data_IF_462769452554
#
_entry.id   IF_462769452554
#
_cell.length_a   1.000
_cell.length_b   1.000
_cell.length_c   1.000
_cell.angle_alpha   90.00
_cell.angle_beta   90.00
_cell.angle_gamma   90.00
#
_symmetry.space_group_name_H-M   'P 1'
#
loop_
_entity.id
_entity.type
_entity.pdbx_description
1 polymer ?
#
# COMPACT_ATOMS: atom_id res chain seq x y z
N UNK A 1 -4.55 3.37 -13.63
CA UNK A 1 -3.24 2.62 -13.79
C UNK A 1 -2.80 2.66 -12.52
N UNK A 2 -2.26 1.62 -11.96
CA UNK A 2 -1.37 1.62 -10.62
C UNK A 2 -0.01 1.87 -10.71
N UNK A 3 0.60 2.53 -9.87
CA UNK A 3 1.60 2.32 -9.46
C UNK A 3 2.57 1.35 -9.68
N UNK A 4 3.92 1.63 -10.73
CA UNK A 4 4.86 0.27 -10.66
C UNK A 4 4.90 -0.85 -9.57
N UNK A 5 5.09 -0.44 -8.46
CA UNK A 5 4.79 -1.25 -7.31
C UNK A 5 4.01 -1.61 -6.46
N UNK A 6 2.77 -1.14 -7.35
CA UNK A 6 1.40 -1.17 -6.29
C UNK A 6 1.14 -3.10 -6.35
N UNK A 7 1.09 -3.67 -7.05
CA UNK A 7 1.10 -5.20 -7.51
C UNK A 7 2.11 -6.03 -6.18
N UNK A 8 3.12 -5.85 -6.64
CA UNK A 8 4.09 -5.86 -5.32
C UNK A 8 3.50 -5.42 -3.67
N UNK A 9 2.96 -4.46 -3.16
CA UNK A 9 3.05 -4.33 -1.95
C UNK A 9 1.50 -4.52 -1.68
N UNK A 10 0.75 -4.97 -2.60
CA UNK A 10 -0.22 -5.28 -2.45
C UNK A 10 -0.08 -7.07 -2.03
N UNK A 11 0.66 -7.45 -2.69
CA UNK A 11 0.87 -8.43 -2.61
C UNK A 11 1.55 -9.09 -1.28
N UNK A 12 2.40 -8.58 -0.95
CA UNK A 12 2.75 -8.64 0.69
C UNK A 12 1.61 -8.44 1.53
N UNK A 13 1.01 -7.31 1.41
CA UNK A 13 -0.04 -7.32 2.53
C UNK A 13 -1.22 -8.68 2.28
N UNK A 14 -1.31 -9.24 1.22
CA UNK A 14 -2.23 -10.04 1.18
C UNK A 14 -1.90 -11.44 1.88
N UNK A 15 -0.30 -11.35 1.56
CA UNK A 15 0.45 -12.80 2.34
C UNK A 15 0.39 -12.45 3.77
N UNK A 16 0.25 -11.58 4.23
CA UNK A 16 -0.02 -11.43 5.83
C UNK A 16 2.13 -11.12 6.00
N UNK A 17 2.89 -10.54 5.27
CA UNK A 17 3.83 -10.08 5.44
C UNK A 17 4.51 -8.78 5.81
N UNK A 18 3.63 -7.99 5.46
CA UNK A 18 3.63 -6.76 5.43
C UNK A 18 2.28 -6.34 6.07
N UNK A 19 1.87 -5.50 7.52
CA UNK A 19 0.70 -4.64 7.69
C UNK A 19 0.62 -3.48 7.22
N UNK A 20 -0.32 -2.71 7.92
CA UNK A 20 -1.17 -1.27 7.52
C UNK A 20 0.05 -0.53 7.18
N UNK A 21 1.00 -0.37 8.37
CA UNK A 21 2.14 0.50 8.71
C UNK A 21 2.99 0.70 7.65
N UNK A 22 3.26 -0.80 6.90
CA UNK A 22 4.60 -0.81 6.19
C UNK A 22 3.60 -0.78 4.83
N UNK A 23 2.80 -0.72 4.45
CA UNK A 23 1.50 -0.17 3.74
C UNK A 23 2.23 1.44 3.39
N UNK A 24 1.66 1.96 4.43
CA UNK A 24 1.77 3.27 4.81
C UNK A 24 3.14 3.98 4.74
N UNK A 25 3.73 2.75 4.74
CA UNK A 25 5.70 4.01 4.70
C UNK A 25 5.77 3.64 2.70
N UNK A 26 5.10 2.47 2.10
CA UNK A 26 5.08 2.40 0.79
C UNK A 26 4.80 4.04 0.21
N UNK A 27 3.78 4.31 0.94
CA UNK A 27 3.21 5.72 0.17
C UNK A 27 4.00 6.93 0.80
N UNK A 28 4.65 7.10 1.52
CA UNK A 28 5.45 7.77 2.26
C UNK A 28 6.65 8.18 1.30
N UNK A 29 7.12 6.88 0.93
CA UNK A 29 8.22 6.64 -0.41
C UNK A 29 8.17 6.76 -1.70
N UNK A 30 6.58 7.10 -1.72
CA UNK A 30 6.14 6.67 -3.41
C UNK A 30 6.30 5.90 -4.08
N UNK A 31 6.32 4.49 -3.59
CA UNK A 31 6.11 3.39 -4.12
C UNK A 31 4.32 3.00 -4.45
N UNK A 32 3.57 3.67 -3.36
CA UNK A 32 2.22 3.63 -4.51
C UNK A 32 1.62 5.18 -3.93
N UNK A 33 0.02 5.38 -4.12
CA UNK A 33 -0.33 6.53 -3.69
C UNK A 33 -1.42 6.38 -2.40
N UNK A 34 -1.72 7.60 -1.80
CA UNK A 34 -2.87 7.43 -1.00
C UNK A 34 -3.96 6.26 -1.28
N UNK A 35 -4.43 6.56 -2.35
CA UNK A 35 -5.66 5.84 -3.11
C UNK A 35 -5.33 4.70 -2.99
N UNK A 36 -3.96 3.75 -3.75
CA UNK A 36 -3.77 2.87 -3.95
C UNK A 36 -3.65 2.15 -2.01
N UNK A 37 -3.43 2.98 -1.15
CA UNK A 37 -3.09 2.02 0.12
C UNK A 37 -4.80 2.11 0.34
N UNK A 38 -5.93 2.82 0.22
CA UNK A 38 -7.11 2.60 0.45
C UNK A 38 -7.67 1.16 -0.62
N UNK A 39 -7.42 0.82 -1.37
CA UNK A 39 -7.65 0.01 -1.99
C UNK A 39 -6.70 -1.32 -1.35
N UNK A 40 -5.81 -1.46 -0.75
CA UNK A 40 -4.99 -2.51 -0.23
C UNK A 40 -5.46 -2.65 0.60
N UNK A 41 -5.68 -2.03 1.51
CA UNK A 41 -5.85 -1.95 3.75
C UNK A 41 -7.22 -1.96 3.36
N UNK A 42 -8.04 -1.51 2.38
CA UNK A 42 -9.72 -1.41 2.81
C UNK A 42 -10.10 -0.16 4.05
N UNK A 43 -9.09 0.79 4.20
CA UNK A 43 -8.89 1.61 5.16
C UNK A 43 -8.55 3.10 4.19
N UNK A 44 -9.02 3.97 4.79
CA UNK A 44 -8.68 5.88 4.26
C UNK A 44 -7.05 5.81 5.01
N UNK A 45 -6.35 6.24 3.72
CA UNK A 45 -4.84 7.11 4.31
C UNK A 45 -5.27 7.78 4.69
N UNK A 46 -4.23 7.90 6.15
CA UNK A 46 -4.17 8.81 7.17
C UNK A 46 -2.41 9.54 7.36
N UNK A 47 -2.36 10.47 7.31
CA UNK A 47 -0.78 10.76 7.62
C UNK A 47 -0.50 10.88 9.04
#
# INVERSE_FOLDING_TARGET
MHSPKYEKVKGFYDMGLWDKRKVHDAVVKGWITAAEYEEITGEPYTE
#
